data_IF_264123001207
#
_entry.id   IF_264123001207
#
_cell.length_a   1.000
_cell.length_b   1.000
_cell.length_c   1.000
_cell.angle_alpha   90.00
_cell.angle_beta   90.00
_cell.angle_gamma   90.00
#
_symmetry.space_group_name_H-M   'P 1'
#
loop_
_entity.id
_entity.type
_entity.pdbx_description
1 polymer ?
#
# COMPACT_ATOMS: atom_id res chain seq x y z
N UNK A 1 -14.03 1.93 -26.60
CA UNK A 1 -12.74 1.43 -25.92
C UNK A 1 -12.59 -0.39 -26.25
N UNK A 2 -11.47 -0.35 -27.18
CA UNK A 2 -11.77 -1.74 -27.58
C UNK A 2 -11.35 -2.46 -26.69
N UNK A 3 -11.86 -4.11 -26.97
CA UNK A 3 -11.58 -5.22 -25.94
C UNK A 3 -10.55 -5.46 -25.43
N UNK A 4 -9.65 -5.15 -26.51
CA UNK A 4 -8.10 -5.57 -26.05
C UNK A 4 -7.72 -4.63 -25.27
N UNK A 5 -8.18 -3.43 -25.56
CA UNK A 5 -7.28 -2.26 -24.18
C UNK A 5 -8.26 -2.34 -23.09
N UNK A 6 -9.15 -2.97 -22.75
CA UNK A 6 -9.39 -3.36 -21.36
C UNK A 6 -9.42 -4.28 -20.90
N UNK A 7 -8.75 -5.26 -22.17
CA UNK A 7 -7.71 -6.61 -21.40
C UNK A 7 -6.03 -6.29 -20.41
N UNK A 8 -5.57 -5.14 -21.39
CA UNK A 8 -4.42 -4.47 -21.36
C UNK A 8 -4.14 -3.70 -19.93
N UNK A 9 -5.51 -2.70 -19.80
CA UNK A 9 -5.83 -2.20 -18.77
C UNK A 9 -5.71 -2.94 -17.36
N UNK A 10 -6.80 -4.02 -17.50
CA UNK A 10 -6.86 -5.06 -16.61
C UNK A 10 -5.77 -5.72 -15.88
N UNK A 11 -4.90 -6.39 -16.62
CA UNK A 11 -3.58 -6.90 -16.39
C UNK A 11 -2.55 -5.90 -15.71
N UNK A 12 -2.39 -4.63 -16.23
CA UNK A 12 -1.67 -3.53 -15.39
C UNK A 12 -2.19 -3.20 -14.42
N UNK A 13 -3.49 -3.13 -13.97
CA UNK A 13 -4.22 -3.03 -12.81
C UNK A 13 -4.23 -4.30 -11.68
N UNK A 14 -4.11 -5.38 -12.21
CA UNK A 14 -3.82 -6.58 -11.39
C UNK A 14 -2.36 -6.97 -10.87
N UNK A 15 -1.71 -6.21 -11.80
CA UNK A 15 -0.38 -6.03 -11.20
C UNK A 15 0.20 -4.97 -10.41
N UNK A 16 -0.60 -3.95 -10.35
CA UNK A 16 -0.79 -2.97 -9.57
C UNK A 16 -1.25 -3.01 -8.52
N UNK A 17 -2.09 -4.34 -8.13
CA UNK A 17 -2.79 -4.60 -7.02
C UNK A 17 -2.18 -5.47 -6.21
N UNK A 18 -0.91 -6.23 -6.97
CA UNK A 18 -0.32 -7.14 -6.44
C UNK A 18 0.63 -6.68 -5.69
N UNK A 19 1.29 -5.46 -6.34
CA UNK A 19 2.73 -5.22 -6.31
C UNK A 19 2.29 -3.53 -5.56
N UNK A 20 1.16 -3.31 -5.34
CA UNK A 20 1.09 -1.84 -4.42
C UNK A 20 1.98 -1.53 -3.31
N UNK A 21 2.28 -2.46 -2.43
CA UNK A 21 2.89 -2.09 -1.29
C UNK A 21 4.57 -1.92 -1.88
N UNK A 22 4.78 -2.24 -3.26
CA UNK A 22 6.53 -2.35 -3.60
C UNK A 22 6.63 -1.00 -3.51
N UNK A 23 7.42 0.03 -2.10
CA UNK A 23 7.81 1.28 -3.16
C UNK A 23 8.08 1.30 -4.43
N UNK A 24 9.41 0.77 -4.93
CA UNK A 24 10.18 0.65 -5.95
C UNK A 24 8.77 0.60 -7.32
N UNK A 25 7.81 0.61 -7.15
CA UNK A 25 7.29 0.17 -8.14
C UNK A 25 6.63 1.37 -9.06
N UNK A 26 6.71 1.41 -10.15
CA UNK A 26 6.98 2.11 -11.35
C UNK A 26 5.61 2.35 -12.18
N UNK A 27 5.35 3.04 -12.60
CA UNK A 27 3.73 3.36 -13.03
C UNK A 27 4.37 3.56 -14.42
N UNK A 28 5.57 4.25 -14.81
CA UNK A 28 5.89 4.13 -16.23
C UNK A 28 6.26 2.60 -17.08
N UNK A 29 6.88 2.45 -16.17
CA UNK A 29 7.50 0.40 -16.09
C UNK A 29 6.19 0.00 -16.51
N UNK A 30 5.04 -0.07 -15.69
CA UNK A 30 3.69 -0.54 -15.51
C UNK A 30 2.96 -0.18 -17.09
N UNK A 31 2.68 1.32 -17.37
CA UNK A 31 2.07 1.54 -18.83
C UNK A 31 3.40 0.83 -20.28
N UNK A 32 4.14 0.83 -19.91
CA UNK A 32 5.06 0.53 -20.94
C UNK A 32 4.52 -1.19 -20.83
N UNK A 33 4.72 -1.68 -19.93
CA UNK A 33 4.58 -3.60 -19.71
C UNK A 33 2.93 -3.40 -20.56
N UNK A 34 2.03 -2.92 -20.39
CA UNK A 34 0.84 -2.53 -20.90
C UNK A 34 0.41 -2.58 -22.24
N UNK A 35 1.50 -1.98 -23.01
CA UNK A 35 1.85 -1.06 -24.46
C UNK A 35 1.49 0.18 -24.78
N UNK A 36 1.60 1.19 -23.43
CA UNK A 36 1.07 2.39 -22.95
C UNK A 36 1.99 3.34 -23.16
N UNK A 37 2.15 4.14 -23.87
CA UNK A 37 2.66 5.52 -23.54
C UNK A 37 2.14 6.39 -21.93
N UNK A 38 3.26 6.68 -20.80
CA UNK A 38 2.47 7.32 -19.98
C UNK A 38 1.29 7.79 -19.95
N UNK A 39 1.53 9.12 -20.45
CA UNK A 39 -0.03 10.03 -20.69
C UNK A 39 -1.13 9.11 -21.43
N UNK A 40 -0.85 8.33 -22.00
CA UNK A 40 -1.86 7.49 -22.66
C UNK A 40 -2.71 6.38 -21.79
N UNK A 41 -1.67 6.14 -21.12
CA UNK A 41 -2.20 4.66 -19.67
C UNK A 41 -3.31 5.69 -18.54
N UNK A 42 -2.46 7.03 -18.43
CA UNK A 42 -3.30 7.79 -17.80
C UNK A 42 -4.89 7.55 -17.74
N UNK A 43 -4.70 8.34 -19.25
CA UNK A 43 -5.89 8.84 -19.44
C UNK A 43 -7.20 7.25 -19.88
N UNK A 44 -6.65 6.37 -20.27
CA UNK A 44 -6.78 5.43 -20.65
C UNK A 44 -7.75 4.59 -19.21
N UNK A 45 -7.00 4.66 -18.18
CA UNK A 45 -7.24 3.88 -17.14
C UNK A 45 -8.22 4.98 -16.23
N UNK A 46 -8.26 5.77 -16.71
CA UNK A 46 -8.98 6.68 -15.56
C UNK A 46 -10.44 6.82 -16.74
N UNK A 47 -10.67 6.31 -17.60
CA UNK A 47 -11.46 6.07 -18.53
C UNK A 47 -12.47 4.86 -18.48
N UNK A 48 -11.30 3.75 -17.70
CA UNK A 48 -12.26 2.67 -17.50
C UNK A 48 -12.58 2.37 -16.29
N UNK A 49 -11.55 3.09 -15.28
CA UNK A 49 -11.94 2.80 -13.77
C UNK A 49 -12.64 4.08 -13.06
N UNK A 50 -12.72 5.29 -13.46
CA UNK A 50 -12.65 6.59 -12.98
C UNK A 50 -11.61 7.30 -12.27
N UNK A 51 -10.63 6.87 -11.84
CA UNK A 51 -9.20 7.29 -11.12
C UNK A 51 -7.86 7.12 -12.13
N UNK A 52 -7.42 7.91 -11.84
CA UNK A 52 -5.85 7.93 -12.14
C UNK A 52 -5.34 6.52 -12.01
N UNK A 53 -4.26 5.59 -12.46
CA UNK A 53 -3.07 5.11 -11.85
C UNK A 53 -2.40 5.40 -10.57
N UNK A 54 -1.99 6.54 -10.46
CA UNK A 54 -1.27 7.14 -9.12
C UNK A 54 -2.67 7.04 -7.82
N UNK A 55 -3.54 7.75 -8.31
CA UNK A 55 -5.13 8.16 -7.59
C UNK A 55 -5.51 6.20 -7.33
N UNK A 56 -5.18 5.33 -7.66
CA UNK A 56 -5.46 4.02 -7.42
C UNK A 56 -4.89 3.67 -6.70
N UNK A 57 -3.02 4.13 -7.32
CA UNK A 57 -2.22 3.19 -6.25
C UNK A 57 -2.31 3.86 -4.68
N UNK A 58 -2.25 5.37 -4.77
CA UNK A 58 -2.37 5.55 -3.59
C UNK A 58 -3.96 4.80 -2.36
N UNK A 59 -4.42 5.43 -3.00
CA UNK A 59 -6.15 4.62 -2.28
C UNK A 59 -5.91 3.41 -2.17
N UNK A 60 -5.22 1.84 -2.56
CA UNK A 60 -4.97 1.15 -2.64
C UNK A 60 -3.84 0.66 -1.15
N UNK A 61 -3.44 1.54 -1.00
CA UNK A 61 -1.76 1.98 0.23
C UNK A 61 -2.36 2.31 1.30
N UNK A 62 -3.37 3.19 1.23
CA UNK A 62 -4.09 3.83 2.65
C UNK A 62 -5.03 2.68 2.56
N UNK A 63 -5.91 2.06 2.24
CA UNK A 63 -6.72 1.12 2.45
C UNK A 63 -6.22 0.08 3.48
N UNK A 64 -4.83 -0.60 3.09
CA UNK A 64 -4.25 -1.35 3.50
C UNK A 64 -3.62 -0.81 5.21
N UNK A 65 -3.52 0.81 4.90
CA UNK A 65 -2.47 1.22 6.26
C UNK A 65 -3.99 1.75 7.24
N UNK A 66 -5.08 1.71 6.90
CA UNK A 66 -6.32 1.72 7.48
C UNK A 66 -6.76 0.20 8.65
N UNK A 67 -6.79 -0.52 7.79
CA UNK A 67 -6.35 -2.03 8.29
C UNK A 67 -5.35 -2.37 9.72
N UNK A 68 -3.98 -1.88 8.94
CA UNK A 68 -3.21 -2.34 9.70
C UNK A 68 -2.89 -1.03 11.05
N UNK A 69 -3.52 -0.01 10.99
CA UNK A 69 -3.69 0.48 12.39
C UNK A 69 -5.09 0.50 12.83
N UNK A 70 -5.89 -0.34 12.84
CA UNK A 70 -6.90 -0.87 13.45
C UNK A 70 -6.80 -2.02 14.04
N UNK A 71 -5.41 -2.74 13.56
CA UNK A 71 -5.11 -4.30 14.01
C UNK A 71 -4.19 -4.48 14.49
N UNK A 72 -2.83 -3.66 13.95
CA UNK A 72 -1.62 -4.16 14.37
C UNK A 72 -1.23 -2.92 15.45
N UNK A 73 -0.17 -3.51 16.12
CA UNK A 73 0.92 -2.60 17.10
C UNK A 73 1.82 -1.76 16.40
N UNK A 74 1.71 -2.02 15.61
CA UNK A 74 3.14 -1.75 14.52
C UNK A 74 3.06 0.12 14.15
N UNK A 75 3.91 0.40 14.47
CA UNK A 75 3.99 2.45 14.35
C UNK A 75 3.64 2.81 13.56
N UNK A 76 2.90 4.22 13.10
CA UNK A 76 2.88 4.76 11.68
C UNK A 76 3.92 4.82 10.96
N UNK A 77 4.54 5.30 11.32
CA UNK A 77 6.17 5.16 10.45
C UNK A 77 6.32 3.68 9.87
N UNK A 78 6.34 2.91 10.54
CA UNK A 78 6.60 0.97 10.35
C UNK A 78 5.48 0.75 9.22
N UNK A 79 4.37 1.37 9.43
CA UNK A 79 2.91 0.82 8.39
C UNK A 79 3.28 1.58 7.44
N UNK A 80 3.87 3.17 7.20
CA UNK A 80 3.71 3.75 6.07
C UNK A 80 4.74 3.31 5.21
N UNK A 81 6.13 2.78 5.45
CA UNK A 81 7.08 1.98 4.97
C UNK A 81 6.37 0.21 4.12
N UNK A 82 5.44 0.07 5.33
CA UNK A 82 5.09 -1.26 4.92
C UNK A 82 4.24 -1.51 3.57
N UNK A 83 3.50 -0.26 3.59
CA UNK A 83 2.40 -0.18 2.18
C UNK A 83 2.89 0.79 1.31
N UNK A 84 4.17 0.63 1.43
CA UNK A 84 5.19 0.99 0.27
C UNK A 84 4.88 3.14 -0.41
N UNK A 85 5.21 3.47 1.27
CA UNK A 85 5.12 4.97 0.65
C UNK A 85 6.40 5.51 1.11
N UNK A 86 6.88 6.32 0.20
CA UNK A 86 8.60 6.56 0.44
C UNK A 86 9.06 7.40 1.83
N UNK A 87 8.02 8.30 2.04
CA UNK A 87 8.36 9.52 2.92
C UNK A 87 6.96 9.12 3.62
N UNK A 88 7.26 9.33 5.16
CA UNK A 88 6.01 9.79 6.16
C UNK A 88 5.25 10.99 6.23
N UNK A 89 5.48 12.13 5.20
CA UNK A 89 4.98 13.54 4.95
C UNK A 89 3.42 13.22 3.60
N UNK A 90 4.39 12.69 2.81
CA UNK A 90 3.75 11.69 1.76
C UNK A 90 2.26 11.24 2.20
N UNK A 91 2.59 10.16 3.02
CA UNK A 91 1.89 8.86 3.72
C UNK A 91 1.02 9.40 4.59
N UNK A 92 1.27 10.96 4.88
CA UNK A 92 0.18 11.39 6.08
C UNK A 92 -0.61 12.62 5.31
N UNK A 93 -0.32 13.02 4.47
CA UNK A 93 -0.97 13.83 3.16
C UNK A 93 -2.13 13.33 2.46
N UNK A 94 -1.88 12.04 2.34
CA UNK A 94 -2.51 11.16 1.65
C UNK A 94 -3.34 10.48 2.21
N UNK A 95 -3.05 9.92 3.24
CA UNK A 95 -4.32 9.85 4.44
C UNK A 95 -4.85 10.35 4.79
N UNK A 96 -4.74 11.55 5.42
CA UNK A 96 -5.35 12.44 5.73
C UNK A 96 -6.63 13.17 4.28
N UNK A 97 -6.21 13.03 3.28
CA UNK A 97 -6.96 13.23 2.07
C UNK A 97 -8.29 12.59 1.94
N UNK A 98 -7.74 11.04 2.09
CA UNK A 98 -8.37 9.91 1.83
C UNK A 98 -9.80 9.59 3.06
N UNK A 99 -9.47 10.23 4.13
CA UNK A 99 -9.76 9.63 5.48
C UNK A 99 -10.81 11.00 6.28
N UNK A 100 -9.89 12.19 5.81
CA UNK A 100 -10.25 13.28 6.99
C UNK A 100 -9.40 13.01 8.11
N UNK A 101 -8.35 12.06 8.60
CA UNK A 101 -7.85 12.41 10.22
C UNK A 101 -6.62 12.11 9.66
N UNK A 102 -6.00 12.39 10.14
CA UNK A 102 -4.29 11.80 10.75
C UNK A 102 -4.15 10.01 10.93
N UNK A 103 -2.88 9.90 10.31
CA UNK A 103 -3.23 8.17 10.80
C UNK A 103 -2.92 7.98 12.67
N UNK A 104 -2.44 8.74 13.22
CA UNK A 104 -2.49 8.86 14.54
C UNK A 104 -3.90 9.17 15.47
N UNK A 105 -4.66 9.74 14.58
CA UNK A 105 -6.18 10.47 14.88
C UNK A 105 -6.93 9.10 14.78
N UNK A 106 -7.08 9.07 13.61
CA UNK A 106 -7.70 7.43 13.05
C UNK A 106 -7.23 6.21 14.30
N UNK A 107 -6.29 5.79 14.23
CA UNK A 107 -5.89 4.88 15.54
C UNK A 107 -6.39 5.04 16.24
N UNK A 108 -6.39 6.13 17.25
CA UNK A 108 -6.78 6.61 18.52
C UNK A 108 -8.79 6.22 18.47
N UNK A 109 -9.21 6.91 17.26
CA UNK A 109 -10.33 6.81 16.76
C UNK A 109 -11.29 5.52 17.23
N UNK A 110 -10.29 3.92 16.25
CA UNK A 110 -10.80 3.22 15.84
C UNK A 110 -10.14 1.79 16.39
N UNK A 111 -9.44 2.14 17.70
CA UNK A 111 -9.05 1.21 18.18
C UNK A 111 -10.01 1.28 19.69
N UNK A 112 -10.44 0.45 19.74
CA UNK A 112 -11.57 0.45 20.89
C UNK A 112 -10.59 0.27 23.07
N UNK A 113 -10.88 0.66 23.51
CA UNK A 113 -10.04 0.89 24.69
C UNK A 113 -10.19 -0.57 25.08
N UNK A 114 -8.92 -1.16 25.59
CA UNK A 114 -8.88 -3.04 25.73
C UNK A 114 -8.81 -3.85 24.63
N UNK A 115 -9.06 -3.19 23.31
CA UNK A 115 -8.52 -4.46 22.18
C UNK A 115 -7.28 -4.57 22.27
N UNK A 116 -7.10 -5.71 22.00
CA UNK A 116 -5.93 -6.76 21.85
C UNK A 116 -5.22 -6.61 20.44
N UNK A 117 -4.25 -5.72 19.70
CA UNK A 117 -3.75 -5.23 18.62
C UNK A 117 -3.00 -6.95 18.34
N UNK A 118 -2.98 -7.17 16.85
CA UNK A 118 -2.23 -8.32 16.68
C UNK A 118 -0.37 -7.66 16.69
N UNK A 119 0.27 -8.72 17.70
CA UNK A 119 1.79 -8.15 17.58
C UNK A 119 2.32 -7.67 16.03
N UNK A 120 3.05 -7.07 15.97
CA UNK A 120 3.79 -6.59 14.80
C UNK A 120 4.40 -7.42 14.59
N UNK A 121 5.24 -8.27 15.08
CA UNK A 121 5.76 -9.55 14.54
C UNK A 121 5.13 -10.73 13.56
N UNK A 122 3.90 -10.63 14.11
CA UNK A 122 2.57 -11.51 13.59
C UNK A 122 2.00 -10.76 12.40
N UNK A 123 2.01 -9.80 12.32
CA UNK A 123 1.72 -8.66 11.02
C UNK A 123 2.18 -9.09 9.84
N UNK A 124 4.25 -8.47 10.02
CA UNK A 124 4.46 -8.69 9.39
C UNK A 124 4.88 -10.34 8.94
N UNK A 125 4.39 -11.16 9.17
CA UNK A 125 4.14 -12.62 8.70
C UNK A 125 3.01 -12.70 7.56
N UNK A 126 1.81 -12.02 8.05
CA UNK A 126 0.68 -11.45 7.38
C UNK A 126 0.29 -10.97 5.81
N UNK A 127 1.31 -10.37 5.88
CA UNK A 127 1.73 -9.60 5.36
C UNK A 127 2.41 -9.77 3.65
N UNK A 128 3.16 -10.72 3.52
CA UNK A 128 4.43 -11.53 3.10
C UNK A 128 5.15 -10.86 2.50
N UNK A 129 5.00 -9.51 2.37
CA UNK A 129 6.25 -8.22 2.02
C UNK A 129 7.44 -8.10 2.57
N UNK A 130 8.01 -8.91 3.77
CA UNK A 130 9.26 -8.82 4.98
C UNK A 130 9.73 -9.50 5.25
N UNK A 131 10.08 -10.58 4.37
CA UNK A 131 10.63 -12.08 4.60
C UNK A 131 12.45 -11.77 4.88
N UNK A 132 13.00 -10.40 4.48
CA UNK A 132 14.45 -10.10 4.55
C UNK A 132 14.24 -9.32 6.55
N UNK A 133 13.53 -9.21 6.50
CA UNK A 133 13.66 -8.34 7.83
C UNK A 133 13.00 -8.66 8.66
N UNK A 134 12.42 -10.40 8.85
CA UNK A 134 11.55 -11.13 9.54
C UNK A 134 12.75 -12.37 10.03
N UNK A 135 13.40 -12.38 8.46
CA UNK A 135 14.76 -13.62 9.59
C UNK A 135 15.78 -12.89 10.25
N UNK A 136 15.82 -11.00 9.57
CA UNK A 136 16.79 -10.70 10.75
C UNK A 136 16.52 -10.53 12.02
N UNK A 137 15.46 -9.92 12.42
CA UNK A 137 14.96 -10.07 13.63
C UNK A 137 14.88 -11.37 14.40
N UNK A 138 14.57 -12.07 13.45
CA UNK A 138 14.44 -13.43 14.51
C UNK A 138 15.98 -14.01 14.69
N UNK A 139 17.32 -13.84 13.77
CA UNK A 139 18.22 -14.34 14.31
C UNK A 139 18.56 -13.23 15.34
N UNK A 140 18.46 -11.83 15.62
CA UNK A 140 18.55 -10.87 16.47
C UNK A 140 18.02 -11.36 18.03
N UNK A 141 17.10 -12.10 17.45
CA UNK A 141 16.16 -12.69 18.96
C UNK A 141 16.92 -14.13 19.65
N UNK A 142 17.39 -14.62 18.58
CA UNK A 142 18.35 -15.51 19.03
C UNK A 142 19.14 -15.74 19.62
N UNK A 143 20.08 -14.61 18.93
CA UNK A 143 21.61 -14.22 19.42
C UNK A 143 21.61 -13.45 20.63
N UNK A 144 20.40 -12.36 21.10
CA UNK A 144 20.09 -11.76 22.46
C UNK A 144 20.18 -12.97 23.28
N UNK A 145 20.00 -14.22 23.84
CA UNK A 145 19.58 -15.23 24.26
C UNK A 145 20.93 -15.90 24.33
#
# INVERSE_FOLDING_TARGET
MHPNDLRRLRLAKDAMDRDFADPELDLDASAAAAGYSRYHFVRAFKAAYGETPGQYLSRRRIDRAQDMLRTCDLSVTEICTLVGFASLGSFSTAFKKQTGQTPGEYRRTHVGKGAALIPGCFALLWTGGFKPRIEETERNSGEAR
#
